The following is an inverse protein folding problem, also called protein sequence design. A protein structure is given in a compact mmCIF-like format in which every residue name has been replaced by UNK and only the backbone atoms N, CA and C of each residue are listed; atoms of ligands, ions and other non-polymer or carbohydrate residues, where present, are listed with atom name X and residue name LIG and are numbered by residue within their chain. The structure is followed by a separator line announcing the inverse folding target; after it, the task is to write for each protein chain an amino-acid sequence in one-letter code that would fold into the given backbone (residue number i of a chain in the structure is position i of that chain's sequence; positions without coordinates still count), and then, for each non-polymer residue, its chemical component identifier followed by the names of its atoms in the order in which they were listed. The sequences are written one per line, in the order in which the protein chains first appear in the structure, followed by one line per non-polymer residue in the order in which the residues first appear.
data_IF_199065386836
#
_entry.id   IF_199065386836
#
_cell.length_a   1.000
_cell.length_b   1.000
_cell.length_c   1.000
_cell.angle_alpha   90.00
_cell.angle_beta   90.00
_cell.angle_gamma   90.00
#
_symmetry.space_group_name_H-M   'P 1'
#
loop_
_entity.id
_entity.type
_entity.pdbx_description
1 polymer ?
#
# COMPACT_ATOMS: atom_id res chain seq x y z
N UNK A 1 -24.76 -17.37 7.47
CA UNK A 1 -24.19 -16.53 8.91
C UNK A 1 -24.68 -15.26 8.45
N UNK A 2 -25.52 -14.37 9.19
CA UNK A 2 -25.49 -12.92 8.75
C UNK A 2 -24.22 -12.61 8.64
N UNK A 3 -24.24 -10.67 8.13
CA UNK A 3 -23.28 -9.64 8.21
C UNK A 3 -21.99 -9.57 9.10
N UNK A 4 -22.41 -10.51 10.05
CA UNK A 4 -22.14 -9.55 11.97
C UNK A 4 -20.89 -10.74 12.84
N UNK A 5 -20.16 -11.51 11.46
CA UNK A 5 -18.51 -12.26 12.65
C UNK A 5 -17.98 -11.52 11.27
N UNK A 6 -17.21 -10.53 11.53
CA UNK A 6 -16.49 -9.49 10.89
C UNK A 6 -15.04 -10.16 11.90
N UNK A 7 -14.20 -10.80 11.55
CA UNK A 7 -13.39 -11.68 12.73
C UNK A 7 -12.43 -10.17 13.08
N UNK A 8 -12.65 -10.48 14.36
CA UNK A 8 -11.84 -9.50 14.92
C UNK A 8 -10.29 -9.06 14.56
N UNK A 9 -9.34 -9.60 14.00
CA UNK A 9 -8.71 -9.33 13.29
C UNK A 9 -8.70 -9.03 11.60
N UNK A 10 -9.43 -8.89 11.08
CA UNK A 10 -9.36 -8.72 9.69
C UNK A 10 -9.81 -6.75 9.73
N UNK A 11 -9.12 -6.40 8.30
CA UNK A 11 -8.52 -4.79 8.54
C UNK A 11 -7.95 -5.06 9.68
N UNK A 12 -6.89 -5.17 9.90
CA UNK A 12 -5.75 -4.73 11.21
C UNK A 12 -4.53 -5.34 10.59
N UNK A 13 -3.56 -4.89 10.93
CA UNK A 13 -2.16 -4.69 10.74
C UNK A 13 -1.58 -5.19 12.65
N UNK A 14 -1.07 -6.28 12.74
CA UNK A 14 -0.76 -6.79 13.93
C UNK A 14 0.81 -6.76 13.78
N UNK A 15 1.93 -5.91 14.87
CA UNK A 15 3.03 -5.64 14.90
C UNK A 15 3.48 -7.29 15.26
N UNK A 16 5.05 -7.55 15.00
CA UNK A 16 5.55 -8.42 15.77
C UNK A 16 7.05 -7.96 16.03
N UNK A 17 7.44 -8.55 17.05
CA UNK A 17 9.15 -8.91 16.63
C UNK A 17 9.72 -10.90 17.13
N UNK A 18 10.53 -11.36 16.75
CA UNK A 18 11.31 -12.20 16.73
C UNK A 18 12.30 -11.62 18.01
N UNK A 19 11.94 -12.23 19.08
CA UNK A 19 13.43 -11.40 20.04
C UNK A 19 14.54 -12.31 19.70
N UNK A 20 14.66 -13.55 19.34
CA UNK A 20 15.76 -14.25 19.04
C UNK A 20 16.82 -13.47 17.73
N UNK A 21 15.87 -13.56 16.43
CA UNK A 21 16.46 -12.92 15.38
C UNK A 21 16.64 -11.58 15.03
N UNK A 22 16.73 -11.09 16.23
CA UNK A 22 16.65 -9.38 15.60
C UNK A 22 15.63 -9.14 14.68
N UNK A 23 14.28 -9.74 14.36
CA UNK A 23 13.96 -9.54 13.18
C UNK A 23 12.16 -9.02 13.81
N UNK A 24 11.91 -7.69 13.07
CA UNK A 24 10.49 -7.16 13.18
C UNK A 24 9.06 -7.66 12.59
N UNK A 25 8.29 -7.86 12.40
CA UNK A 25 7.50 -7.79 11.22
C UNK A 25 6.33 -7.25 11.66
N UNK A 26 5.17 -7.45 10.62
CA UNK A 26 3.98 -7.38 10.83
C UNK A 26 2.95 -8.08 9.89
N UNK A 27 1.64 -8.75 10.97
CA UNK A 27 0.95 -9.30 9.90
C UNK A 27 -0.58 -8.61 9.71
N UNK A 28 -0.52 -8.34 8.51
CA UNK A 28 -2.00 -7.48 7.93
C UNK A 28 -2.59 -8.37 7.35
N UNK A 29 -4.44 -8.63 7.17
CA UNK A 29 -5.34 -8.79 6.85
C UNK A 29 -6.30 -8.11 6.28
N UNK A 30 -6.42 -7.23 5.03
CA UNK A 30 -7.73 -6.73 4.37
C UNK A 30 -8.65 -7.24 3.69
N UNK A 31 -9.66 -6.93 4.11
CA UNK A 31 -11.57 -7.65 3.65
C UNK A 31 -11.96 -6.59 3.74
N UNK A 32 -12.93 -5.80 4.51
CA UNK A 32 -13.91 -4.88 4.50
C UNK A 32 -13.32 -3.63 3.75
N UNK A 33 -12.14 -3.48 4.20
CA UNK A 33 -10.53 -2.24 3.66
C UNK A 33 -10.86 -2.41 2.66
N UNK A 34 -10.27 -3.69 1.78
CA UNK A 34 -9.92 -4.05 0.02
C UNK A 34 -11.23 -3.84 -0.07
N UNK A 35 -12.27 -4.29 0.17
CA UNK A 35 -13.45 -4.65 -0.69
C UNK A 35 -14.03 -2.70 -1.15
N UNK A 36 -14.11 -2.23 0.20
CA UNK A 36 -14.51 -0.46 -0.15
C UNK A 36 -13.36 0.21 -1.21
N UNK A 37 -12.04 -0.28 -1.57
CA UNK A 37 -11.34 0.46 -2.23
C UNK A 37 -11.47 -0.33 -3.52
N UNK A 38 -11.63 -1.71 -3.68
CA UNK A 38 -11.72 -2.24 -5.24
C UNK A 38 -13.50 -1.64 -5.87
N UNK A 39 -14.53 -1.62 -4.78
CA UNK A 39 -15.51 -1.31 -5.35
C UNK A 39 -15.84 0.52 -5.96
N UNK A 40 -14.68 0.82 -6.00
CA UNK A 40 -14.65 1.96 -6.27
C UNK A 40 -14.75 2.37 -8.01
N UNK A 41 -14.20 1.47 -8.36
CA UNK A 41 -13.79 1.27 -9.58
C UNK A 41 -14.26 -0.42 -10.22
N UNK A 42 -14.39 -0.44 -11.23
CA UNK A 42 -15.13 -1.17 -12.35
C UNK A 42 -14.10 -2.14 -12.87
N UNK A 43 -12.82 -2.32 -12.17
CA UNK A 43 -11.30 -2.79 -12.48
C UNK A 43 -11.60 -4.14 -13.35
N UNK A 44 -10.83 -4.82 -13.96
CA UNK A 44 -11.00 -6.11 -14.71
C UNK A 44 -10.28 -7.16 -13.67
N UNK A 45 -9.94 -8.38 -13.63
CA UNK A 45 -9.03 -8.78 -12.69
C UNK A 45 -8.13 -8.69 -12.63
N UNK A 46 -7.06 -8.44 -13.71
CA UNK A 46 -5.80 -8.35 -13.81
C UNK A 46 -5.41 -6.97 -12.75
N UNK A 47 -6.24 -5.80 -12.83
CA UNK A 47 -5.86 -4.81 -12.24
C UNK A 47 -6.92 -4.96 -10.95
N UNK A 48 -7.55 -5.54 -9.80
CA UNK A 48 -8.17 -5.78 -9.20
C UNK A 48 -7.00 -6.78 -8.30
N UNK A 49 -6.13 -7.27 -8.32
CA UNK A 49 -5.02 -8.13 -7.58
C UNK A 49 -3.96 -7.24 -8.01
N UNK A 50 -3.64 -6.18 -8.75
CA UNK A 50 -2.50 -5.49 -8.81
C UNK A 50 -2.82 -4.26 -7.32
N UNK A 51 -4.42 -3.89 -7.58
CA UNK A 51 -4.83 -3.04 -6.51
C UNK A 51 -4.89 -3.61 -4.95
N UNK A 52 -5.15 -4.68 -4.68
CA UNK A 52 -5.15 -5.53 -3.62
C UNK A 52 -3.63 -5.47 -2.99
N UNK A 53 -2.74 -6.03 -4.07
CA UNK A 53 -1.38 -6.59 -4.00
C UNK A 53 -0.70 -5.24 -3.29
N UNK A 54 -1.07 -3.68 -3.57
CA UNK A 54 -0.53 -2.22 -3.11
C UNK A 54 -1.60 -2.29 -2.53
N UNK A 55 -2.70 -2.19 -1.83
CA UNK A 55 -3.08 -1.97 -0.86
C UNK A 55 -2.75 -2.97 0.29
N UNK A 56 -2.55 -3.69 0.66
CA UNK A 56 -1.94 -5.11 1.18
C UNK A 56 -0.22 -4.50 1.49
N UNK A 57 0.60 -3.99 0.50
CA UNK A 57 1.79 -3.46 0.58
C UNK A 57 1.91 -2.44 1.44
N UNK A 58 1.10 -1.58 1.19
CA UNK A 58 0.73 -0.37 1.94
C UNK A 58 0.33 -0.17 3.35
N UNK A 59 -0.61 -1.11 3.48
CA UNK A 59 -0.95 -1.40 4.57
C UNK A 59 -0.08 -2.05 6.07
N UNK A 60 1.09 -2.97 5.06
CA UNK A 60 1.72 -3.48 5.71
C UNK A 60 3.15 -2.70 6.46
N UNK A 61 3.45 -1.46 5.31
CA UNK A 61 4.20 -0.52 5.47
C UNK A 61 4.06 0.72 5.98
N UNK A 62 2.64 1.15 6.06
CA UNK A 62 1.86 2.41 6.90
C UNK A 62 2.19 2.31 8.05
N UNK A 63 2.02 1.25 8.81
CA UNK A 63 1.89 0.95 9.79
C UNK A 63 2.82 1.34 10.40
N UNK A 64 4.17 1.33 9.84
CA UNK A 64 5.69 2.10 10.11
C UNK A 64 5.76 3.45 10.48
N UNK A 65 5.12 4.30 9.97
CA UNK A 65 5.11 5.81 10.38
C UNK A 65 4.59 6.42 11.45
N UNK A 66 4.69 7.76 11.95
CA UNK A 66 4.34 8.14 12.77
C UNK A 66 3.02 8.81 12.50
N UNK A 67 2.65 8.66 13.88
CA UNK A 67 1.16 9.86 13.88
C UNK A 67 0.66 11.13 12.81
N UNK A 68 -0.22 11.25 12.49
CA UNK A 68 -0.44 12.17 11.51
C UNK A 68 0.55 12.15 10.07
N UNK A 69 1.46 10.86 10.19
CA UNK A 69 1.91 11.50 8.82
C UNK A 69 1.55 10.63 7.73
N UNK A 70 1.92 10.80 6.05
CA UNK A 70 0.92 10.10 5.06
C UNK A 70 2.00 9.00 4.55
N UNK A 71 1.84 7.96 4.38
CA UNK A 71 2.92 7.34 3.44
C UNK A 71 1.87 6.76 2.28
N UNK A 72 2.53 7.05 0.64
CA UNK A 72 2.32 6.74 -0.14
C UNK A 72 3.08 5.89 -0.84
N UNK A 73 2.55 5.01 -1.50
CA UNK A 73 3.07 3.87 -2.38
C UNK A 73 2.77 4.22 -4.21
N UNK A 74 3.38 4.47 -5.18
CA UNK A 74 3.22 4.43 -6.08
C UNK A 74 3.88 3.65 -7.73
N UNK A 75 2.49 3.44 -8.35
CA UNK A 75 3.47 2.81 -9.72
C UNK A 75 3.50 3.54 -10.72
N UNK A 76 4.12 3.41 -11.37
CA UNK A 76 4.33 4.80 -12.89
C UNK A 76 4.84 3.71 -14.21
N UNK A 77 4.41 3.57 -15.09
CA UNK A 77 4.40 3.23 -16.02
C UNK A 77 4.17 2.97 -17.87
N UNK A 78 4.88 2.20 -18.47
CA UNK A 78 4.32 2.49 -20.05
C UNK A 78 3.12 1.17 -19.82
N UNK A 79 3.01 0.53 -19.40
CA UNK A 79 2.52 -0.72 -19.59
C UNK A 79 0.35 -0.70 -19.92
N UNK A 80 -0.08 -1.45 -19.82
CA UNK A 80 -1.62 -1.19 -20.34
C UNK A 80 -2.47 -0.83 -18.72
N UNK A 81 -1.74 -1.12 -17.69
CA UNK A 81 -1.91 -0.23 -16.20
C UNK A 81 -0.73 0.77 -16.03
N UNK A 82 -1.37 1.60 -16.38
CA UNK A 82 -0.08 3.12 -16.28
C UNK A 82 0.52 3.76 -15.00
N UNK A 83 -0.92 3.70 -13.63
CA UNK A 83 -0.68 3.82 -12.67
C UNK A 83 -1.10 3.33 -11.82
N UNK A 84 -0.34 2.71 -10.29
CA UNK A 84 -1.29 2.39 -9.30
C UNK A 84 -1.03 3.40 -8.23
N UNK A 85 -1.78 3.83 -7.29
CA UNK A 85 -1.46 5.09 -6.38
C UNK A 85 -2.10 4.41 -5.00
N UNK A 86 -1.57 4.39 -3.79
CA UNK A 86 -2.16 4.14 -2.54
C UNK A 86 -2.05 4.90 -1.78
N UNK A 87 -2.84 5.09 -0.54
CA UNK A 87 -1.97 5.94 0.55
C UNK A 87 -2.55 5.32 1.95
N UNK A 88 -1.83 5.10 2.60
CA UNK A 88 -1.85 5.41 4.24
C UNK A 88 -1.88 6.11 4.96
N UNK A 89 -2.97 6.88 5.78
CA UNK A 89 -2.90 8.23 6.57
C UNK A 89 -2.78 7.21 8.15
N UNK A 90 -2.03 8.21 8.70
CA UNK A 90 -1.65 7.48 10.36
C UNK A 90 -2.51 7.79 11.13
N UNK A 91 -3.21 7.37 12.37
CA UNK A 91 -4.06 7.64 12.71
C UNK A 91 -3.32 9.41 13.08
N UNK A 92 -4.52 10.20 13.87
CA UNK A 92 -4.02 11.16 14.67
C UNK A 92 -3.91 11.36 16.40
N UNK A 93 -4.34 10.23 16.87
CA UNK A 93 -4.37 9.84 18.27
C UNK A 93 -3.70 8.17 18.45
N UNK A 94 -3.18 7.45 19.19
CA UNK A 94 -3.52 5.83 19.54
C UNK A 94 -4.76 5.37 19.94
N UNK A 95 -4.57 3.80 19.52
CA UNK A 95 -6.12 3.46 19.08
C UNK A 95 -7.13 3.95 17.94
N UNK A 96 -6.89 5.01 17.25
CA UNK A 96 -7.67 5.22 15.99
C UNK A 96 -7.44 4.93 14.51
N UNK A 97 -8.77 4.30 13.96
CA UNK A 97 -8.30 3.55 13.21
C UNK A 97 -7.20 4.39 11.91
N UNK A 98 -6.14 3.58 11.42
CA UNK A 98 -5.61 4.48 10.06
C UNK A 98 -6.50 4.23 8.79
N UNK A 99 -6.33 5.12 8.03
CA UNK A 99 -7.13 4.79 6.66
C UNK A 99 -6.54 4.55 5.90
N UNK A 100 -6.74 4.00 4.61
CA UNK A 100 -6.06 3.46 3.58
C UNK A 100 -7.17 3.83 2.22
N UNK A 101 -6.41 4.21 0.86
CA UNK A 101 -6.97 3.89 -0.01
C UNK A 101 -6.36 3.94 -1.21
N UNK A 102 -6.68 2.93 -2.12
CA UNK A 102 -6.07 3.34 -3.63
C UNK A 102 -6.79 3.39 -5.07
N UNK A 103 -6.28 3.40 -6.40
CA UNK A 103 -6.89 3.39 -7.29
C UNK A 103 -5.85 3.28 -8.03
N UNK A 104 -5.92 2.82 -9.57
CA UNK A 104 -5.43 2.62 -10.29
C UNK A 104 -5.66 2.88 -11.89
N UNK A 105 -4.82 3.45 -12.95
CA UNK A 105 -5.10 4.13 -14.55
C UNK A 105 -5.11 3.00 -15.08
N UNK A 106 -5.81 2.44 -15.74
CA UNK A 106 -5.38 2.06 -16.99
C UNK A 106 -5.69 1.98 -18.43
N UNK A 107 -5.46 0.96 -19.64
CA UNK A 107 -5.72 0.93 -20.88
C UNK A 107 -6.58 -0.36 -21.12
N UNK A 108 -7.82 -0.30 -21.25
CA UNK A 108 -8.45 -1.40 -21.49
C UNK A 108 -8.14 -2.21 -22.78
N UNK A 109 -7.88 -1.59 -23.39
CA UNK A 109 -8.01 -2.21 -24.55
C UNK A 109 -6.76 -2.89 -24.96
N UNK A 110 -5.57 -2.33 -24.09
CA UNK A 110 -4.19 -3.20 -24.02
C UNK A 110 -3.81 -4.39 -23.38
N UNK A 111 -5.10 -4.32 -22.08
CA UNK A 111 -4.21 -5.13 -21.21
C UNK A 111 -4.55 -6.74 -21.90
N UNK A 112 -3.75 -7.78 -21.69
CA UNK A 112 -3.58 -8.81 -22.30
C UNK A 112 -4.01 -9.91 -20.97
N UNK A 113 -4.14 -11.63 -21.21
CA UNK A 113 -4.36 -12.30 -20.64
C UNK A 113 -3.08 -13.05 -20.19
N UNK A 114 -1.98 -11.88 -19.78
CA UNK A 114 -0.81 -11.99 -18.96
C UNK A 114 -1.31 -12.51 -17.46
N UNK A 115 0.02 -12.58 -16.64
CA UNK A 115 -0.02 -12.32 -15.14
C UNK A 115 -0.48 -10.75 -15.16
N UNK A 116 -0.83 -10.55 -14.05
CA UNK A 116 -1.30 -8.96 -13.04
C UNK A 116 0.19 -8.14 -13.65
N UNK A 117 1.15 -8.74 -13.06
CA UNK A 117 2.50 -8.05 -12.80
C UNK A 117 2.91 -7.79 -14.85
N UNK A 118 2.66 -8.56 -15.77
CA UNK A 118 2.82 -8.04 -17.16
C UNK A 118 2.25 -6.98 -17.30
N UNK A 119 1.01 -6.70 -16.77
CA UNK A 119 0.36 -5.48 -17.01
C UNK A 119 0.62 -4.26 -16.70
N UNK A 120 1.92 -4.32 -15.88
CA UNK A 120 2.53 -2.79 -15.82
C UNK A 120 3.63 -2.62 -16.56
N UNK A 121 4.24 -3.25 -17.62
CA UNK A 121 5.50 -2.61 -18.19
C UNK A 121 6.44 -2.70 -17.38
N UNK A 122 7.35 -1.36 -17.91
CA UNK A 122 8.60 -0.92 -17.48
C UNK A 122 8.07 0.78 -16.91
N UNK A 123 8.94 0.69 -16.10
CA UNK A 123 8.44 2.26 -15.14
C UNK A 123 9.34 2.05 -13.36
N UNK A 124 8.67 2.74 -13.13
CA UNK A 124 9.04 2.83 -11.38
C UNK A 124 7.87 2.50 -10.51
N UNK A 125 8.17 2.20 -8.94
CA UNK A 125 8.05 2.07 -7.64
C UNK A 125 8.25 2.93 -7.29
N UNK A 126 7.65 3.78 -6.16
CA UNK A 126 8.03 4.74 -5.55
C UNK A 126 7.63 5.18 -4.64
N UNK A 127 8.20 5.42 -3.37
CA UNK A 127 8.14 5.24 -1.63
C UNK A 127 7.79 6.99 -1.28
N UNK A 128 6.69 7.48 -0.66
CA UNK A 128 6.76 8.68 -0.46
C UNK A 128 6.21 8.84 0.91
N UNK A 129 7.07 9.96 1.43
CA UNK A 129 6.50 9.95 2.79
C UNK A 129 6.36 11.47 3.24
N UNK A 130 5.14 11.94 3.26
CA UNK A 130 4.75 13.15 4.01
C UNK A 130 4.46 13.44 5.65
N UNK A 131 5.48 13.96 6.32
CA UNK A 131 5.62 14.69 7.53
C UNK A 131 4.71 15.54 8.00
N UNK A 132 4.16 16.49 6.72
CA UNK A 132 2.66 17.45 7.32
C UNK A 132 3.28 18.76 6.79
N UNK A 133 3.08 20.06 7.22
CA UNK A 133 3.41 21.45 6.83
C UNK A 133 4.74 21.63 7.30
N UNK A 134 5.26 22.20 6.49
CA UNK A 134 6.81 22.72 6.66
C UNK A 134 7.95 21.94 6.35
N UNK A 135 7.59 20.31 5.77
CA UNK A 135 8.32 19.22 5.36
C UNK A 135 8.17 19.37 3.99
N UNK A 136 9.97 18.54 3.58
CA UNK A 136 9.66 18.68 1.93
C UNK A 136 9.27 17.23 2.34
N UNK A 137 8.55 16.24 1.47
CA UNK A 137 7.94 14.76 1.41
C UNK A 137 9.61 14.02 0.63
N UNK A 138 10.11 12.82 1.77
CA UNK A 138 10.79 12.11 1.75
C UNK A 138 10.23 11.14 0.56
N UNK A 139 10.91 10.76 -0.57
CA UNK A 139 11.12 9.99 -2.06
C UNK A 139 11.86 9.29 -2.17
N UNK A 140 11.51 7.94 -2.26
CA UNK A 140 12.22 6.84 -2.97
C UNK A 140 11.89 6.07 -3.96
N UNK A 141 12.75 6.02 -4.78
CA UNK A 141 12.46 5.25 -5.68
C UNK A 141 12.78 4.00 -6.35
N UNK A 142 12.47 3.03 -7.61
CA UNK A 142 13.26 1.38 -7.42
C UNK A 142 12.99 1.44 -8.77
N UNK A 143 13.23 1.27 -9.76
CA UNK A 143 12.64 0.01 -11.27
C UNK A 143 11.34 -1.10 -10.84
N UNK A 144 10.30 -1.14 -11.54
CA UNK A 144 10.00 -1.88 -11.71
C UNK A 144 9.97 -3.49 -12.00
N UNK A 145 10.87 -4.70 -11.66
CA UNK A 145 11.30 -5.24 -11.50
C UNK A 145 11.51 -6.59 -10.42
N UNK A 146 11.86 -7.73 -10.89
CA UNK A 146 11.50 -9.21 -9.90
C UNK A 146 10.27 -9.68 -9.69
N UNK A 147 9.55 -9.37 -10.84
CA UNK A 147 8.24 -10.02 -11.23
C UNK A 147 6.46 -9.79 -10.69
N UNK A 148 6.90 -8.73 -9.08
CA UNK A 148 5.89 -8.77 -8.24
C UNK A 148 5.70 -7.06 -7.97
N UNK A 149 5.39 -6.72 -7.42
CA UNK A 149 5.12 -5.13 -6.81
C UNK A 149 5.31 -5.33 -5.55
N UNK A 150 5.39 -6.46 -4.41
CA UNK A 150 6.04 -6.89 -3.69
C UNK A 150 7.50 -6.97 -3.82
N UNK A 151 8.17 -7.50 -4.87
CA UNK A 151 9.67 -7.83 -5.31
C UNK A 151 9.71 -6.22 -5.33
N UNK A 152 9.05 -5.15 -6.15
CA UNK A 152 9.73 -3.91 -5.97
C UNK A 152 9.87 -3.34 -5.10
N UNK A 153 9.08 -3.39 -3.86
CA UNK A 153 9.11 -3.07 -2.22
C UNK A 153 10.22 -3.82 -2.11
N UNK A 154 10.37 -4.63 -2.07
CA UNK A 154 11.83 -5.69 -1.46
C UNK A 154 13.42 -4.56 -1.67
N UNK A 155 12.95 -4.46 -2.93
CA UNK A 155 14.02 -3.97 -3.93
C UNK A 155 14.76 -2.56 -3.54
N UNK A 156 13.35 -1.58 -3.05
CA UNK A 156 13.21 -0.62 -2.52
C UNK A 156 14.06 0.01 -1.07
N UNK A 157 13.73 -1.08 -0.18
CA UNK A 157 13.85 -1.62 1.17
C UNK A 157 15.14 -1.43 1.25
N UNK A 158 15.89 -2.93 0.20
CA UNK A 158 17.16 -2.87 0.41
C UNK A 158 18.02 -1.87 -0.62
N UNK A 159 17.96 -0.90 -1.12
CA UNK A 159 18.26 0.23 -1.86
C UNK A 159 18.39 1.17 -1.30
N UNK A 160 17.50 1.91 -1.09
CA UNK A 160 16.80 3.32 -0.38
C UNK A 160 17.06 3.14 1.01
N UNK A 161 16.96 2.18 2.12
CA UNK A 161 16.70 1.84 3.15
C UNK A 161 17.51 1.38 3.96
N UNK A 162 18.24 0.59 2.76
CA UNK A 162 19.58 -0.64 3.57
C UNK A 162 18.97 -1.45 5.14
N UNK A 163 17.81 -1.70 4.44
CA UNK A 163 17.03 -2.81 5.64
C UNK A 163 16.73 -4.15 4.74
N UNK A 164 17.43 -5.42 4.79
CA UNK A 164 16.52 -6.83 4.54
C UNK A 164 15.10 -6.52 5.14
N UNK A 165 14.63 -6.56 3.72
CA UNK A 165 12.92 -6.67 3.57
C UNK A 165 12.46 -7.72 3.06
N UNK A 166 11.34 -8.54 3.61
CA UNK A 166 10.49 -9.74 2.56
C UNK A 166 9.25 -9.56 2.90
N UNK A 167 8.09 -10.28 1.89
CA UNK A 167 7.17 -9.86 2.40
C UNK A 167 6.71 -10.72 1.78
N UNK A 168 5.82 -11.94 2.36
CA UNK A 168 4.75 -12.98 2.02
C UNK A 168 3.13 -12.83 2.24
N UNK A 169 2.81 -12.39 0.64
CA UNK A 169 1.64 -11.87 0.21
C UNK A 169 0.38 -13.12 -0.07
N UNK A 170 -0.87 -12.65 -0.16
CA UNK A 170 -1.88 -13.68 -0.53
C UNK A 170 -2.88 -12.55 -0.56
N UNK A 171 -3.90 -12.72 -2.07
CA UNK A 171 -4.65 -12.34 -1.97
C UNK A 171 -5.80 -12.85 -3.46
N UNK A 172 -7.14 -12.73 -3.05
CA UNK A 172 -8.09 -13.41 -4.07
C UNK A 172 -9.02 -13.05 -3.44
N UNK A 173 -10.51 -13.61 -4.32
CA UNK A 173 -12.04 -13.53 -3.97
C UNK A 173 -12.18 -15.07 -3.15
N UNK A 174 -12.35 -14.77 -1.94
CA UNK A 174 -13.19 -15.94 -1.21
C UNK A 174 -14.66 -16.44 -1.12
N UNK A 175 -15.05 -17.31 -1.00
CA UNK A 175 -15.89 -17.85 -1.13
C UNK A 175 -16.18 -18.58 0.37
N UNK A 176 -16.91 -18.46 1.10
CA UNK A 176 -17.64 -19.11 2.10
C UNK A 176 -18.93 -19.73 1.76
N UNK A 177 -19.04 -21.30 2.33
CA UNK A 177 -20.21 -21.92 2.50
C UNK A 177 -21.52 -21.30 2.98
N UNK A 178 -22.49 -20.97 1.81
CA UNK A 178 -23.68 -19.95 2.09
C UNK A 178 -23.12 -18.12 2.32
N UNK A 179 -21.90 -17.70 1.77
CA UNK A 179 -21.68 -16.27 2.04
C UNK A 179 -21.45 -16.15 0.51
N UNK A 180 -21.35 -14.68 0.59
CA UNK A 180 -21.36 -13.84 -0.29
C UNK A 180 -19.46 -13.80 -0.99
N UNK A 181 -19.21 -14.02 -2.41
CA UNK A 181 -18.16 -14.05 -3.05
C UNK A 181 -17.63 -12.61 -2.38
N UNK A 182 -16.13 -12.74 -1.44
CA UNK A 182 -15.87 -11.05 -1.06
C UNK A 182 -13.74 -11.21 -1.71
N UNK A 183 -13.32 -10.02 -1.95
CA UNK A 183 -12.47 -9.91 -1.81
C UNK A 183 -11.07 -10.22 -0.38
N UNK A 184 -10.31 -10.91 -0.26
CA UNK A 184 -9.52 -10.88 0.81
C UNK A 184 -8.33 -11.14 0.19
N UNK A 185 -7.01 -10.19 1.16
CA UNK A 185 -5.85 -10.03 1.39
C UNK A 185 -4.99 -9.95 2.67
N UNK A 186 -4.08 -10.87 3.20
CA UNK A 186 -3.37 -11.43 4.01
C UNK A 186 -2.04 -11.55 3.61
N UNK A 187 -0.99 -10.97 4.63
CA UNK A 187 -0.07 -10.94 4.48
C UNK A 187 1.21 -10.39 5.38
N UNK A 188 2.77 -11.34 5.29
CA UNK A 188 3.44 -11.09 6.50
C UNK A 188 4.24 -10.20 5.55
N UNK A 189 4.89 -9.45 6.90
CA UNK A 189 5.87 -8.33 6.19
C UNK A 189 7.31 -8.81 7.39
N UNK A 190 8.58 -8.98 7.14
CA UNK A 190 9.50 -9.12 7.81
C UNK A 190 10.90 -8.13 7.85
N UNK A 191 11.30 -7.62 8.76
CA UNK A 191 12.18 -6.54 8.61
C UNK A 191 13.59 -7.02 9.60
N UNK A 192 14.66 -7.33 9.03
CA UNK A 192 16.33 -7.56 10.27
C UNK A 192 16.18 -6.08 10.39
N UNK A 193 16.64 -6.30 12.00
CA UNK A 193 16.82 -5.33 12.76
C UNK A 193 18.88 -4.81 12.91
N UNK A 194 19.45 -4.55 12.39
CA UNK A 194 20.56 -4.49 12.55
C UNK A 194 21.19 -4.11 13.70
N UNK A 195 21.93 -4.62 14.51
CA UNK A 195 23.09 -3.92 15.59
C UNK A 195 23.80 -3.42 15.64
N UNK A 196 23.57 -2.11 14.98
CA UNK A 196 24.65 -0.68 14.77
C UNK A 196 26.01 -1.18 14.42
N UNK A 197 25.99 -1.57 12.87
CA UNK A 197 27.05 -1.33 11.91
C UNK A 197 26.63 -0.90 10.31
N UNK A 198 27.30 0.07 9.94
CA UNK A 198 27.53 0.25 8.41
C UNK A 198 28.38 -0.70 7.68
N UNK A 199 27.99 -2.22 7.72
CA UNK A 199 28.77 -3.09 6.47
C UNK A 199 28.12 -2.92 5.15
N UNK A 200 29.51 -2.36 4.38
CA UNK A 200 29.32 -2.30 2.81
C UNK A 200 28.32 -3.69 2.41
N UNK A 201 27.45 -3.71 1.22
CA UNK A 201 26.83 -4.91 0.62
C UNK A 201 28.16 -5.40 0.20
N UNK A 202 28.03 -6.74 -0.18
CA UNK A 202 29.20 -7.55 -0.81
C UNK A 202 28.79 -7.75 -2.22
N UNK A 203 28.45 -6.65 -2.70
CA UNK A 203 27.93 -6.46 -3.93
C UNK A 203 26.61 -6.48 -4.56
N UNK A 204 25.64 -5.93 -5.80
CA UNK A 204 24.40 -6.68 -5.88
C UNK A 204 24.38 -8.24 -6.49
N UNK A 205 23.42 -8.65 -6.04
CA UNK A 205 22.50 -10.16 -6.45
C UNK A 205 21.64 -10.49 -6.88
N UNK A 206 20.65 -9.07 -6.88
CA UNK A 206 19.48 -9.04 -7.59
C UNK A 206 19.51 -8.83 -9.02
N UNK A 207 18.16 -8.95 -9.32
CA UNK A 207 17.90 -8.73 -10.64
C UNK A 207 18.17 -7.23 -11.52
N UNK A 208 18.63 -6.86 -12.19
CA UNK A 208 19.41 -5.79 -13.58
C UNK A 208 19.95 -5.12 -12.13
N UNK A 209 20.77 -5.82 -11.68
CA UNK A 209 22.00 -5.39 -10.65
C UNK A 209 21.62 -4.70 -9.22
N UNK A 210 20.54 -5.04 -8.69
CA UNK A 210 20.12 -4.41 -7.30
C UNK A 210 20.37 -5.21 -6.10
N UNK A 211 20.46 -4.36 -5.22
CA UNK A 211 20.34 -4.89 -3.57
C UNK A 211 19.42 -5.83 -3.09
N UNK A 212 19.71 -6.91 -3.17
CA UNK A 212 18.49 -7.90 -1.86
C UNK A 212 18.79 -7.42 -0.32
N UNK A 213 17.57 -8.30 0.08
CA UNK A 213 17.76 -8.23 1.41
C UNK A 213 19.38 -9.46 1.87
N UNK A 214 19.35 -9.97 1.48
CA UNK A 214 20.78 -10.89 1.70
C UNK A 214 22.34 -10.26 1.65
N UNK A 215 22.18 -9.51 0.44
CA UNK A 215 23.04 -8.58 0.77
C UNK A 215 23.91 -7.77 1.21
N UNK A 216 22.93 -7.78 2.42
CA UNK A 216 22.76 -6.50 3.48
C UNK A 216 23.19 -7.51 4.77
N UNK A 217 23.22 -8.32 5.22
CA UNK A 217 23.37 -9.31 6.07
C UNK A 217 24.51 -10.33 5.71
N UNK A 218 25.55 -10.59 6.83
CA UNK A 218 26.62 -11.24 6.88
C UNK A 218 26.71 -12.42 7.99
N UNK A 219 27.54 -13.47 7.94
CA UNK A 219 27.84 -14.11 9.16
C UNK A 219 26.71 -14.73 10.16
N UNK A 220 26.49 -14.66 10.98
CA UNK A 220 25.69 -15.08 11.43
C UNK A 220 24.06 -14.56 11.49
N UNK A 221 24.08 -13.16 11.58
CA UNK A 221 22.59 -11.88 10.80
C UNK A 221 22.28 -12.91 9.55
N UNK A 222 23.22 -13.15 8.46
CA UNK A 222 22.75 -13.95 7.15
C UNK A 222 22.64 -15.42 7.34
N UNK A 223 22.87 -15.88 8.66
CA UNK A 223 21.94 -17.71 8.84
C UNK A 223 21.10 -16.87 9.13
N UNK A 224 20.93 -16.11 10.26
CA UNK A 224 19.28 -15.61 10.64
C UNK A 224 18.67 -15.17 10.01
N UNK A 225 18.69 -14.37 9.33
CA UNK A 225 17.91 -14.14 8.14
C UNK A 225 17.49 -15.12 7.20
N UNK A 226 18.28 -16.01 6.65
CA UNK A 226 17.81 -16.71 5.67
C UNK A 226 16.71 -18.13 6.97
N UNK A 227 17.17 -18.32 7.88
CA UNK A 227 15.97 -19.06 8.35
C UNK A 227 15.03 -18.37 8.07
N UNK A 228 14.80 -17.18 9.02
CA UNK A 228 13.65 -16.49 9.30
C UNK A 228 13.14 -16.25 8.02
N UNK A 229 13.74 -16.60 6.73
CA UNK A 229 13.12 -16.47 5.18
C UNK A 229 12.55 -17.98 4.74
N UNK A 230 13.43 -19.00 5.17
CA UNK A 230 13.04 -20.11 5.28
C UNK A 230 12.15 -20.83 5.69
N UNK A 231 11.56 -20.40 6.82
CA UNK A 231 10.11 -20.36 7.76
C UNK A 231 9.29 -19.39 7.20
N UNK A 232 8.93 -18.57 7.15
CA UNK A 232 8.13 -17.47 5.85
C UNK A 232 7.48 -18.07 4.70
N UNK A 233 8.42 -18.80 4.17
CA UNK A 233 8.34 -19.64 2.62
C UNK A 233 7.42 -20.69 2.72
N UNK A 234 6.92 -20.93 4.11
CA UNK A 234 6.21 -21.79 4.74
C UNK A 234 4.71 -21.53 4.84
N UNK A 235 4.52 -20.62 4.73
CA UNK A 235 3.22 -19.89 5.10
C UNK A 235 2.16 -20.79 3.86
N UNK A 236 1.48 -21.13 4.21
CA UNK A 236 0.00 -21.11 3.41
C UNK A 236 -1.19 -20.15 2.74
N UNK A 237 -0.95 -20.10 1.57
CA UNK A 237 -2.53 -19.32 1.37
C UNK A 237 -3.29 -18.87 2.22
N UNK A 238 -3.95 -20.15 2.76
CA UNK A 238 -5.03 -19.99 3.54
C UNK A 238 -5.02 -18.98 5.43
N UNK A 239 -3.53 -19.54 5.29
CA UNK A 239 -3.03 -19.74 6.61
C UNK A 239 -2.87 -17.95 6.61
N UNK A 240 -2.60 -17.39 6.00
CA UNK A 240 -2.37 -15.52 4.78
C UNK A 240 -3.52 -15.02 4.76
N UNK A 241 -4.58 -15.15 4.11
CA UNK A 241 -5.54 -14.70 3.69
C UNK A 241 -7.01 -15.13 5.21
N UNK A 242 -6.47 -15.84 6.09
CA UNK A 242 -8.01 -16.37 6.89
C UNK A 242 -8.61 -17.10 6.33
N UNK A 243 -10.18 -17.41 6.97
CA UNK A 243 -10.31 -17.05 8.38
C UNK A 243 -9.76 -17.85 9.34
N UNK A 244 -9.25 -19.08 8.97
CA UNK A 244 -9.21 -20.31 9.95
C UNK A 244 -8.17 -19.98 10.60
N UNK A 245 -7.05 -19.46 11.03
CA UNK A 245 -5.96 -19.42 11.13
C UNK A 245 -5.72 -18.14 12.25
N UNK A 246 -6.09 -17.39 13.31
CA UNK A 246 -5.50 -16.35 13.64
C UNK A 246 -4.00 -15.94 13.58
N UNK A 247 -3.69 -14.33 13.47
CA UNK A 247 -2.38 -13.96 13.19
C UNK A 247 -1.65 -14.26 14.40
N UNK A 248 -2.06 -14.13 16.07
CA UNK A 248 -1.07 -14.55 16.78
C UNK A 248 -0.70 -15.92 16.30
N UNK A 249 -1.64 -17.08 16.39
CA UNK A 249 -1.41 -19.03 16.42
C UNK A 249 -0.50 -18.47 14.64
N UNK A 250 -0.59 -17.82 13.44
CA UNK A 250 -0.27 -18.24 12.18
C UNK A 250 1.53 -17.87 12.96
N UNK A 251 1.72 -16.28 13.46
CA UNK A 251 3.46 -16.88 14.52
C UNK A 251 3.69 -17.37 15.05
N UNK A 252 3.19 -18.23 15.76
CA UNK A 252 3.52 -19.03 16.53
C UNK A 252 4.18 -20.05 15.55
N UNK A 253 2.81 -20.68 14.50
CA UNK A 253 2.99 -21.63 13.68
C UNK A 253 4.82 -21.41 12.99
N UNK A 254 4.72 -20.01 12.56
CA UNK A 254 6.14 -20.32 11.95
C UNK A 254 7.34 -19.79 12.85
N UNK A 255 7.40 -19.21 13.66
CA UNK A 255 8.57 -18.99 14.47
C UNK A 255 8.44 -19.09 16.00
N UNK A 256 7.73 -20.02 16.20
CA UNK A 256 7.73 -20.57 17.92
C UNK A 256 9.13 -20.73 18.60
N UNK A 257 9.73 -21.28 17.71
CA UNK A 257 11.41 -21.63 18.40
C UNK A 257 11.91 -19.86 18.61
N UNK A 258 11.67 -18.65 17.57
CA UNK A 258 12.40 -17.46 17.49
C UNK A 258 11.76 -16.73 18.28
N UNK A 259 11.20 -16.70 19.31
CA UNK A 259 10.21 -16.59 20.93
C UNK A 259 9.44 -15.08 20.47
N UNK A 260 8.54 -14.73 19.45
CA UNK A 260 7.42 -14.42 18.79
C UNK A 260 6.63 -13.50 19.73
N UNK A 261 6.96 -12.28 19.89
CA UNK A 261 6.43 -11.57 20.74
C UNK A 261 5.37 -10.46 19.91
N UNK A 262 4.10 -10.15 20.77
CA UNK A 262 3.47 -9.11 19.67
C UNK A 262 3.03 -7.78 20.12
N UNK A 263 2.48 -6.67 19.54
CA UNK A 263 1.66 -5.81 19.81
C UNK A 263 0.76 -5.03 19.88
N UNK A 264 0.05 -4.10 19.94
CA UNK A 264 -0.77 -3.59 19.71
C UNK A 264 -1.17 -3.63 18.41
N UNK A 265 -2.65 -4.40 17.76
CA UNK A 265 -3.21 -3.83 16.66
C UNK A 265 -3.48 -2.47 16.13
N UNK A 266 -3.22 -2.44 14.73
CA UNK A 266 -3.83 -1.31 14.60
C UNK A 266 -4.79 -1.46 13.77
N UNK A 267 -5.82 -0.78 13.70
CA UNK A 267 -7.27 -1.37 12.88
C UNK A 267 -7.12 -0.26 11.57
N UNK A 268 -7.25 -0.91 10.47
CA UNK A 268 -7.54 0.10 9.20
C UNK A 268 -8.54 -0.05 8.68
N UNK A 269 -9.37 1.26 7.61
CA UNK A 269 -10.23 1.37 6.88
C UNK A 269 -9.75 2.10 5.70
N UNK A 270 -11.06 2.12 5.03
CA UNK A 270 -10.97 2.62 3.61
C UNK A 270 -11.46 4.25 4.37
N UNK A 271 -10.39 5.05 3.49
CA UNK A 271 -10.69 6.58 3.69
C UNK A 271 -10.51 7.44 2.74
N UNK A 272 -11.54 8.48 2.03
CA UNK A 272 -10.33 8.92 1.24
C UNK A 272 -10.57 10.67 2.34
N UNK A 273 -9.79 11.66 1.50
CA UNK A 273 -9.72 12.87 2.24
C UNK A 273 -9.97 14.20 1.59
N UNK A 274 -10.66 13.48 0.11
CA UNK A 274 -11.59 14.28 -0.59
C UNK A 274 -12.52 14.95 0.08
N UNK A 275 -12.34 16.51 -0.77
CA UNK A 275 -13.20 17.58 -0.13
C UNK A 275 -13.91 18.57 -1.62
N UNK A 276 -15.09 19.10 -1.68
CA UNK A 276 -15.22 20.21 -2.64
C UNK A 276 -14.12 21.33 -2.46
N UNK A 277 -14.04 22.29 -1.21
CA UNK A 277 -12.78 22.78 -0.74
C UNK A 277 -11.57 22.58 -1.16
N UNK A 278 -10.99 21.21 -1.32
CA UNK A 278 -9.67 20.68 -1.91
C UNK A 278 -9.52 20.55 -3.36
N UNK A 279 -10.93 20.44 -4.24
CA UNK A 279 -10.99 20.40 -5.31
C UNK A 279 -10.87 22.18 -5.88
N UNK A 280 -11.60 22.59 -5.08
CA UNK A 280 -11.60 24.76 -5.25
C UNK A 280 -9.85 24.90 -5.68
N UNK A 281 -9.26 24.71 -4.19
CA UNK A 281 -7.61 24.94 -3.85
C UNK A 281 -6.99 23.78 -5.05
N UNK A 282 -7.34 22.69 -5.73
CA UNK A 282 -6.60 22.74 -6.61
C UNK A 282 -6.69 23.24 -7.59
N UNK A 283 -7.93 24.26 -8.11
CA UNK A 283 -8.67 24.73 -9.45
C UNK A 283 -8.24 26.64 -9.13
N UNK A 284 -7.46 26.62 -8.52
CA UNK A 284 -6.98 27.81 -7.73
C UNK A 284 -6.05 28.90 -8.74
N UNK A 285 -5.04 27.61 -8.94
CA UNK A 285 -3.76 28.15 -9.76
C UNK A 285 -4.30 28.50 -11.34
N UNK A 286 -5.58 28.28 -11.62
CA UNK A 286 -5.85 28.48 -12.93
C UNK A 286 -7.00 30.30 -13.59
N UNK A 287 -6.76 30.98 -14.30
CA UNK A 287 -7.54 32.19 -14.57
C UNK A 287 -9.07 31.98 -14.61
N UNK A 288 -9.46 32.65 -14.66
CA UNK A 288 -11.59 32.53 -14.88
C UNK A 288 -11.48 31.75 -16.61
N UNK A 289 -10.54 32.47 -17.10
CA UNK A 289 -10.70 32.14 -18.75
C UNK A 289 -10.17 30.48 -18.94
N UNK A 290 -9.42 30.56 -18.58
CA UNK A 290 -8.98 28.70 -18.38
C UNK A 290 -9.88 27.81 -18.01
N UNK A 291 -10.70 28.33 -16.98
CA UNK A 291 -11.77 27.68 -16.25
C UNK A 291 -12.91 27.67 -17.63
N UNK A 292 -13.44 28.77 -17.75
CA UNK A 292 -13.82 28.80 -18.74
C UNK A 292 -13.96 27.63 -20.00
N UNK A 293 -12.53 27.23 -20.35
CA UNK A 293 -12.12 26.10 -21.71
C UNK A 293 -12.70 24.55 -20.85
N UNK A 294 -12.85 24.54 -19.59
CA UNK A 294 -12.83 23.23 -18.80
C UNK A 294 -14.70 23.20 -18.13
N UNK A 295 -15.32 23.47 -19.29
CA UNK A 295 -16.59 23.48 -18.90
C UNK A 295 -17.50 22.61 -19.34
N UNK A 296 -18.36 21.58 -19.23
CA UNK A 296 -19.17 20.46 -20.04
C UNK A 296 -20.38 21.95 -20.88
N UNK A 297 -20.75 20.76 -21.48
CA UNK A 297 -21.67 21.42 -22.45
C UNK A 297 -22.71 22.07 -22.23
N UNK A 298 -23.08 21.30 -20.89
CA UNK A 298 -24.15 22.15 -19.65
C UNK A 298 -23.57 23.34 -19.17
N UNK A 299 -22.08 23.99 -19.68
CA UNK A 299 -21.41 25.00 -18.68
C UNK A 299 -21.32 24.62 -17.44
N UNK A 300 -20.67 23.98 -16.44
CA UNK A 300 -20.69 23.30 -15.52
C UNK A 300 -19.18 22.86 -15.48
N UNK A 301 -18.40 22.84 -14.26
CA UNK A 301 -16.93 22.09 -14.10
C UNK A 301 -17.12 20.95 -13.02
N UNK A 302 -17.36 19.85 -13.99
CA UNK A 302 -17.15 18.43 -12.99
C UNK A 302 -15.68 18.00 -12.67
N UNK A 303 -15.29 17.37 -11.66
CA UNK A 303 -14.05 16.67 -11.13
C UNK A 303 -14.89 15.63 -10.65
N UNK A 304 -14.45 14.61 -10.56
CA UNK A 304 -14.00 13.09 -10.10
C UNK A 304 -12.66 12.50 -9.25
N UNK A 305 -13.27 12.36 -8.04
CA UNK A 305 -12.06 11.63 -7.07
C UNK A 305 -11.55 10.59 -7.81
N UNK A 306 -10.76 10.45 -8.00
CA UNK A 306 -10.00 8.83 -8.58
C UNK A 306 -9.78 8.25 -7.53
N UNK A 307 -10.10 8.82 -5.66
CA UNK A 307 -9.63 7.67 -5.09
C UNK A 307 -10.85 7.19 -4.86
N UNK A 308 -11.98 7.63 -4.85
CA UNK A 308 -13.86 7.05 -3.99
C UNK A 308 -14.94 7.46 -5.36
N UNK A 309 -14.48 7.42 -6.22
CA UNK A 309 -15.59 7.88 -7.25
C UNK A 309 -16.52 9.16 -6.66
N UNK A 310 -16.35 9.82 -6.25
CA UNK A 310 -17.15 11.04 -5.54
C UNK A 310 -16.73 12.17 -6.36
N UNK A 311 -17.95 12.56 -7.00
CA UNK A 311 -18.60 13.99 -8.14
C UNK A 311 -18.50 14.79 -7.60
N UNK A 312 -17.58 15.86 -7.82
CA UNK A 312 -18.11 17.14 -7.62
C UNK A 312 -18.36 18.06 -8.87
N UNK A 313 -19.54 18.87 -8.74
CA UNK A 313 -20.10 19.71 -10.01
C UNK A 313 -20.02 21.06 -9.26
N UNK A 314 -19.39 22.00 -9.91
CA UNK A 314 -19.35 23.48 -9.43
C UNK A 314 -19.38 24.48 -10.39
N UNK A 315 -19.52 25.91 -9.79
CA UNK A 315 -20.04 26.90 -10.68
C UNK A 315 -18.60 27.53 -11.43
N UNK A 316 -18.24 27.54 -12.75
CA UNK A 316 -17.17 28.25 -13.04
C UNK A 316 -16.74 29.24 -12.55
N UNK A 317 -18.16 30.07 -12.31
CA UNK A 317 -17.71 31.46 -11.57
C UNK A 317 -17.11 31.39 -10.39
N UNK A 318 -17.44 30.65 -9.61
CA UNK A 318 -16.48 30.43 -8.28
C UNK A 318 -15.62 29.99 -7.96
N UNK A 319 -14.35 29.39 -9.58
CA UNK A 319 -13.43 28.86 -9.34
C UNK A 319 -12.24 29.89 -10.16
N UNK A 320 -11.41 29.61 -9.77
CA UNK A 320 -9.94 30.14 -10.28
C UNK A 320 -9.46 31.35 -9.46
N UNK A 321 -8.04 31.89 -9.56
CA UNK A 321 -7.70 32.77 -8.20
C UNK A 321 -8.66 34.03 -8.25
N UNK A 322 -9.36 34.21 -9.10
CA UNK A 322 -9.65 35.67 -9.69
C UNK A 322 -11.67 35.74 -8.83
N UNK A 323 -11.91 34.27 -8.41
CA UNK A 323 -13.13 33.89 -7.99
C UNK A 323 -13.62 34.89 -6.77
N UNK A 324 -14.85 35.08 -6.45
CA UNK A 324 -15.04 36.35 -5.00
C UNK A 324 -14.56 35.78 -3.82
N UNK A 325 -14.34 34.45 -3.70
CA UNK A 325 -14.15 34.15 -2.62
C UNK A 325 -12.78 33.14 -2.46
N UNK A 326 -11.92 33.52 -3.15
CA UNK A 326 -10.86 32.63 -2.61
C UNK A 326 -9.98 32.93 -1.42
N UNK A 327 -9.53 31.75 -0.58
CA UNK A 327 -9.37 31.74 0.60
C UNK A 327 -8.24 32.41 0.66
N UNK A 328 -8.26 34.02 1.54
CA UNK A 328 -7.15 34.95 1.69
C UNK A 328 -5.67 34.44 1.95
N UNK A 329 -4.84 34.34 1.12
CA UNK A 329 -3.39 33.99 1.10
C UNK A 329 -2.97 34.49 2.72
N UNK A 330 -2.86 34.16 3.69
CA UNK A 330 -1.62 34.62 4.65
C UNK A 330 -0.88 33.15 5.24
#
# INVERSE_FOLDING_TARGET
MTLGTKIAWDDTVLPFQLDLADTRGRVARLDGALGNILAQHDYPPAVEALVAEMALLTALIGQTVKLRWKLSLQVQSNGPVRRIATDYYAPSADGEPARIRAYASFDADRLTSGTPFEQVGEGYFAVLIDQGQGTTPYQGITPLTGGSLSACAEAYFAQSEQLPTRFALSFGRSTETGGQEHWRAGGVMIQHMPKASPFAAEGPSGDEGLLTGSDLVSGEDGETWNRVNILLDTAEDMELIGPQVPPTDLLVRLFHEESPRVFDAQSVKFGCTCSEERVRNSLSIYSAKDIRTMTTEEGRVTADCQFCGAHYDLDPATLGFEAPNAPDES
#
